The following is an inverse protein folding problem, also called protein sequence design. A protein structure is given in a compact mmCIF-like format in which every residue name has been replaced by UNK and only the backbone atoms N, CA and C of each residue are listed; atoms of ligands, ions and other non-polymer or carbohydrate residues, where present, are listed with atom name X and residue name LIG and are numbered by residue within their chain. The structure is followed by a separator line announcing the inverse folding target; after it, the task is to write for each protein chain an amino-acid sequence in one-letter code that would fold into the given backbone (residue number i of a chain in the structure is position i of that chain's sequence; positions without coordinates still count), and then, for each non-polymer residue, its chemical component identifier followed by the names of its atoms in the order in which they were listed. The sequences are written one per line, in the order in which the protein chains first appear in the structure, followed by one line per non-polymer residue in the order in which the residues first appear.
data_IF_345214596066
#
_entry.id   IF_345214596066
#
_cell.length_a   1.000
_cell.length_b   1.000
_cell.length_c   1.000
_cell.angle_alpha   90.00
_cell.angle_beta   90.00
_cell.angle_gamma   90.00
#
_symmetry.space_group_name_H-M   'P 1'
#
loop_
_entity.id
_entity.type
_entity.pdbx_description
1 polymer ?
#
# COMPACT_ATOMS: atom_id res chain seq x y z
N UNK A 1 4.98 11.65 0.33
CA UNK A 1 5.01 11.22 0.10
C UNK A 1 5.00 11.62 0.94
N UNK A 2 5.61 11.58 0.48
CA UNK A 2 6.20 11.53 1.11
C UNK A 2 6.43 12.17 1.01
N UNK A 3 6.91 12.98 0.93
CA UNK A 3 6.87 13.34 1.30
C UNK A 3 6.83 14.07 1.80
N UNK A 4 7.92 14.47 1.18
CA UNK A 4 7.34 14.97 1.61
C UNK A 4 7.48 15.63 1.19
N UNK A 5 8.37 15.83 0.66
CA UNK A 5 8.07 15.91 0.13
C UNK A 5 8.04 16.51 -0.02
N UNK A 6 8.18 16.39 -0.62
CA UNK A 6 7.39 16.38 -0.73
C UNK A 6 7.31 17.22 -1.75
N UNK A 7 7.64 16.95 -1.67
CA UNK A 7 7.05 16.99 -2.50
C UNK A 7 6.74 17.53 -2.56
N UNK A 8 7.24 16.91 -2.75
CA UNK A 8 6.32 17.09 -2.95
C UNK A 8 6.65 16.85 -4.07
N UNK A 9 6.55 16.80 -4.70
CA UNK A 9 6.05 16.66 -5.12
C UNK A 9 5.87 16.33 -5.18
N UNK A 10 5.84 16.36 -5.44
CA UNK A 10 5.59 15.69 -5.53
C UNK A 10 5.30 15.52 -5.82
N UNK A 11 5.20 15.21 -6.28
CA UNK A 11 4.91 14.64 -6.36
C UNK A 11 5.11 14.81 -6.58
N UNK A 12 5.57 14.12 -6.31
CA UNK A 12 6.15 13.78 -5.99
C UNK A 12 6.14 14.52 -6.07
N UNK A 13 6.35 14.77 -6.16
CA UNK A 13 6.60 14.97 -5.99
C UNK A 13 6.87 15.44 -5.52
N UNK A 14 7.61 15.45 -5.58
CA UNK A 14 7.42 15.81 -5.35
C UNK A 14 8.37 16.51 -5.32
N UNK A 15 8.58 16.60 -5.52
CA UNK A 15 9.42 16.70 -4.93
C UNK A 15 9.44 17.38 -4.02
N UNK A 16 10.03 16.22 -4.08
CA UNK A 16 10.11 16.05 -3.32
C UNK A 16 10.55 15.91 -2.69
N UNK A 17 10.77 16.17 -2.04
CA UNK A 17 11.07 15.82 -1.67
C UNK A 17 11.26 15.01 -0.87
N UNK A 18 12.03 15.05 -0.88
CA UNK A 18 12.21 14.19 -0.15
C UNK A 18 12.83 14.00 0.95
N UNK A 19 13.10 13.69 0.64
CA UNK A 19 13.18 12.63 1.12
C UNK A 19 13.58 12.22 1.79
N UNK A 20 14.38 11.57 2.19
CA UNK A 20 14.58 11.16 2.03
C UNK A 20 14.95 10.74 2.63
N UNK A 21 15.37 10.58 2.76
CA UNK A 21 15.21 9.64 2.95
C UNK A 21 15.74 9.60 3.54
N UNK A 22 15.90 8.83 3.46
CA UNK A 22 15.70 7.93 3.69
C UNK A 22 15.97 7.60 3.87
N UNK A 23 15.83 6.76 3.67
CA UNK A 23 16.01 5.99 4.49
C UNK A 23 15.47 5.31 4.44
N UNK A 24 15.76 5.30 4.77
CA UNK A 24 15.75 4.30 5.54
C UNK A 24 15.57 2.97 5.32
N UNK A 25 16.16 2.93 5.17
CA UNK A 25 16.28 1.74 4.64
C UNK A 25 16.40 1.11 3.64
N UNK A 26 16.93 0.39 3.20
CA UNK A 26 16.88 0.82 2.15
C UNK A 26 15.73 1.40 1.30
N UNK A 27 15.62 1.69 1.71
CA UNK A 27 14.91 2.78 1.23
C UNK A 27 14.75 4.15 1.64
N UNK A 28 15.30 4.67 1.76
CA UNK A 28 15.52 5.52 2.24
C UNK A 28 15.13 6.10 2.05
N UNK A 29 15.43 6.16 1.33
CA UNK A 29 15.49 7.25 1.34
C UNK A 29 14.78 7.54 0.68
N UNK A 30 14.21 7.57 0.06
CA UNK A 30 13.48 8.07 -0.68
C UNK A 30 12.72 9.05 -0.67
N UNK A 31 13.44 9.80 -1.15
CA UNK A 31 13.32 10.60 -1.39
C UNK A 31 12.78 11.02 -1.85
N UNK A 32 12.25 11.18 -2.85
CA UNK A 32 11.54 11.75 -3.43
C UNK A 32 11.66 11.88 -5.30
N UNK A 33 11.32 12.61 -5.90
CA UNK A 33 11.59 13.18 -6.98
C UNK A 33 12.11 11.27 -8.02
N UNK A 34 13.33 11.89 -8.49
CA UNK A 34 14.12 10.93 -9.48
C UNK A 34 14.17 9.25 -8.63
N UNK A 35 14.39 9.90 -7.53
CA UNK A 35 14.82 8.49 -6.97
C UNK A 35 13.35 7.59 -6.28
N UNK A 36 12.30 7.86 -6.53
CA UNK A 36 11.25 7.44 -6.12
C UNK A 36 10.94 6.09 -6.90
N UNK A 37 10.53 5.18 -6.44
CA UNK A 37 10.18 4.38 -7.28
C UNK A 37 9.31 3.64 -8.01
N UNK A 38 9.16 3.14 -9.12
CA UNK A 38 8.69 3.21 -9.97
C UNK A 38 7.63 1.70 -9.83
N UNK A 39 5.97 1.74 -10.08
CA UNK A 39 5.45 0.53 -9.91
C UNK A 39 6.11 -0.52 -10.82
N UNK A 40 6.24 0.33 -11.98
CA UNK A 40 7.47 -1.03 -12.78
C UNK A 40 8.06 -1.79 -12.11
N UNK A 41 8.58 -1.43 -11.22
CA UNK A 41 10.22 -2.20 -10.68
C UNK A 41 9.53 -3.54 -9.76
N UNK A 42 8.35 -3.07 -9.94
CA UNK A 42 7.19 -4.41 -8.79
C UNK A 42 7.01 -5.51 -9.82
N UNK A 43 7.42 -5.68 -11.02
CA UNK A 43 6.48 -6.38 -12.07
C UNK A 43 5.48 -5.60 -13.16
N UNK A 44 5.04 -6.80 -13.47
CA UNK A 44 4.04 -5.95 -14.78
C UNK A 44 2.98 -7.59 -14.80
N UNK A 45 1.56 -7.33 -14.80
CA UNK A 45 0.50 -7.98 -15.76
C UNK A 45 -0.28 -8.42 -14.00
N UNK A 46 0.10 -9.93 -13.57
CA UNK A 46 -0.70 -10.54 -12.54
C UNK A 46 0.80 -10.49 -11.96
N UNK A 47 2.11 -10.62 -12.17
CA UNK A 47 3.10 -10.64 -11.39
C UNK A 47 3.61 -9.71 -10.97
N UNK A 48 4.08 -9.57 -9.27
CA UNK A 48 4.39 -9.18 -8.39
C UNK A 48 5.65 -9.61 -8.10
N UNK A 49 6.87 -8.44 -7.77
CA UNK A 49 8.09 -8.59 -7.12
C UNK A 49 8.65 -8.10 -6.26
N UNK A 50 8.17 -8.99 -5.23
CA UNK A 50 8.80 -7.98 -3.87
C UNK A 50 9.77 -7.77 -3.57
N UNK A 51 10.65 -6.48 -2.45
CA UNK A 51 11.86 -5.96 -2.25
C UNK A 51 12.79 -7.27 -2.27
N UNK A 52 12.25 -8.20 -1.43
CA UNK A 52 12.88 -8.96 -1.56
C UNK A 52 13.64 -9.96 -2.31
N UNK A 53 12.74 -9.98 -3.30
CA UNK A 53 13.15 -10.67 -4.61
C UNK A 53 11.94 -11.73 -4.98
N UNK A 54 11.50 -11.82 -4.13
CA UNK A 54 10.70 -13.12 -4.80
C UNK A 54 8.98 -12.57 -5.29
N UNK A 55 8.58 -13.74 -6.29
CA UNK A 55 7.25 -13.62 -7.07
C UNK A 55 6.33 -14.25 -6.70
N UNK A 56 5.13 -12.96 -7.08
CA UNK A 56 3.43 -13.73 -6.18
C UNK A 56 3.01 -13.17 -7.38
N UNK A 57 2.27 -14.10 -7.57
CA UNK A 57 1.09 -13.81 -8.63
C UNK A 57 -0.37 -13.33 -7.91
N UNK A 58 -0.96 -12.26 -8.27
CA UNK A 58 -1.80 -11.79 -8.38
C UNK A 58 -3.34 -12.56 -8.73
N UNK A 59 -4.88 -12.60 -8.66
CA UNK A 59 -5.75 -12.76 -9.19
C UNK A 59 -6.17 -12.46 -10.26
N UNK A 60 -6.23 -11.18 -10.47
CA UNK A 60 -5.96 -10.05 -11.58
C UNK A 60 -4.91 -9.11 -12.07
N UNK A 61 -5.00 -8.63 -12.94
CA UNK A 61 -4.15 -7.42 -13.26
C UNK A 61 -4.41 -5.97 -12.78
N UNK A 62 -5.60 -5.81 -12.03
CA UNK A 62 -6.09 -4.88 -11.05
C UNK A 62 -5.67 -4.86 -9.97
N UNK A 63 -5.65 -6.17 -9.61
CA UNK A 63 -5.11 -6.50 -8.10
C UNK A 63 -3.46 -6.55 -8.23
N UNK A 64 -2.79 -7.30 -8.93
CA UNK A 64 -1.53 -6.41 -9.22
C UNK A 64 -1.34 -5.26 -9.07
N UNK A 65 -1.53 -4.63 -9.71
CA UNK A 65 -1.25 -2.97 -10.28
C UNK A 65 -1.57 -2.63 -8.75
N UNK A 66 -2.87 -2.35 -8.08
CA UNK A 66 -3.13 -1.97 -6.83
C UNK A 66 -1.31 -2.50 -6.07
N UNK A 67 -0.98 -3.49 -5.79
CA UNK A 67 -0.12 -3.95 -4.77
C UNK A 67 1.26 -3.31 -5.13
N UNK A 68 1.23 -3.52 -6.68
CA UNK A 68 2.43 -2.84 -7.12
C UNK A 68 3.11 -1.01 -6.82
N UNK A 69 1.86 -0.18 -6.91
CA UNK A 69 1.45 1.28 -6.57
C UNK A 69 1.94 1.34 -5.29
N UNK A 70 1.02 0.08 -4.03
CA UNK A 70 1.14 0.35 -2.98
C UNK A 70 2.90 0.23 -2.28
N UNK A 71 3.49 -0.58 -2.90
CA UNK A 71 5.32 -1.05 -2.64
C UNK A 71 5.63 0.26 -3.01
N UNK A 72 5.03 1.09 -4.05
CA UNK A 72 6.06 2.44 -4.15
C UNK A 72 6.32 3.55 -2.99
N UNK A 73 5.30 3.02 -2.22
CA UNK A 73 4.75 4.16 -0.99
C UNK A 73 5.88 3.37 0.21
N UNK A 74 6.75 2.71 0.81
CA UNK A 74 7.33 1.86 1.30
C UNK A 74 8.33 2.68 1.96
N UNK A 75 8.04 3.51 3.11
CA UNK A 75 8.68 4.26 3.82
C UNK A 75 8.43 5.93 3.86
N UNK A 76 6.74 6.01 3.24
CA UNK A 76 6.23 7.38 3.24
C UNK A 76 5.56 7.25 4.69
N UNK A 77 6.54 8.49 5.03
CA UNK A 77 6.05 8.99 6.39
C UNK A 77 4.15 8.47 6.56
N UNK A 78 3.40 8.18 8.09
CA UNK A 78 2.15 8.21 8.13
C UNK A 78 1.88 10.05 8.38
N UNK A 79 0.68 10.35 7.81
CA UNK A 79 0.19 11.38 8.29
C UNK A 79 -1.68 11.41 8.41
N UNK A 80 -2.07 11.76 9.21
CA UNK A 80 -3.63 11.62 9.95
C UNK A 80 -4.27 12.31 8.99
N UNK A 81 -5.34 11.70 8.15
CA UNK A 81 -6.17 11.99 6.80
C UNK A 81 -4.95 12.15 5.33
N UNK A 82 -3.89 11.65 5.51
CA UNK A 82 -2.90 11.78 4.66
C UNK A 82 -3.50 10.93 3.13
N UNK A 83 -3.54 11.39 2.03
CA UNK A 83 -3.98 10.82 0.83
C UNK A 83 -3.00 11.02 0.22
N UNK A 84 -1.27 12.14 0.19
CA UNK A 84 -0.84 12.39 -1.15
C UNK A 84 0.57 11.30 -1.18
N UNK A 85 0.79 10.55 -1.83
CA UNK A 85 1.83 9.78 -2.61
C UNK A 85 2.70 10.18 -2.30
N UNK A 86 3.91 9.52 -1.71
CA UNK A 86 5.26 10.14 -2.14
C UNK A 86 5.57 11.21 -0.40
N UNK A 87 4.58 11.73 0.04
CA UNK A 87 3.98 12.96 1.10
C UNK A 87 4.03 12.53 2.38
N UNK A 88 2.53 11.92 2.72
CA UNK A 88 1.87 11.29 3.50
C UNK A 88 0.61 10.71 3.68
N UNK A 89 0.28 9.64 4.28
CA UNK A 89 -0.99 8.68 4.08
C UNK A 89 -1.26 7.81 5.43
N UNK A 90 -2.67 7.85 5.11
CA UNK A 90 -3.07 7.04 6.09
C UNK A 90 -3.38 5.72 6.03
N UNK A 91 -4.04 4.69 6.41
CA UNK A 91 -3.66 3.46 6.10
C UNK A 91 -4.87 3.37 5.36
N UNK A 92 -5.91 3.95 5.49
CA UNK A 92 -7.45 4.09 3.97
C UNK A 92 -6.83 4.56 2.45
N UNK A 93 -6.17 5.79 3.11
CA UNK A 93 -5.21 6.54 2.00
C UNK A 93 -4.33 5.61 1.09
N UNK A 94 -3.46 4.99 1.71
CA UNK A 94 -2.60 3.86 1.15
C UNK A 94 -3.23 3.05 -0.03
N UNK A 95 -4.20 2.64 0.37
CA UNK A 95 -5.25 1.29 -0.13
C UNK A 95 -6.14 2.08 -0.91
N UNK A 96 -6.91 3.44 -0.62
CA UNK A 96 -7.93 4.01 -1.86
C UNK A 96 -6.74 4.19 -2.53
N UNK A 97 -5.82 4.63 -2.78
CA UNK A 97 -5.05 5.82 -3.89
C UNK A 97 -4.18 4.29 -4.89
N UNK A 98 -3.29 3.10 -4.41
CA UNK A 98 -3.25 1.95 -4.73
C UNK A 98 -4.13 1.64 -5.94
N UNK A 99 -5.15 0.89 -5.41
CA UNK A 99 -6.72 0.68 -6.27
C UNK A 99 -7.06 1.47 -7.04
N UNK A 100 -7.20 2.99 -7.05
CA UNK A 100 -7.73 4.12 -8.04
C UNK A 100 -6.29 4.06 -9.34
N UNK A 101 -5.00 4.09 -8.68
CA UNK A 101 -4.04 3.83 -9.74
C UNK A 101 -4.20 2.53 -10.46
N UNK A 102 -5.14 1.73 -10.26
CA UNK A 102 -5.08 0.32 -10.72
C UNK A 102 -6.77 0.15 -11.33
N UNK A 103 -7.22 1.71 -11.75
CA UNK A 103 -8.38 1.80 -12.23
C UNK A 103 -9.59 1.19 -11.23
N UNK A 104 -9.14 1.20 -9.56
CA UNK A 104 -10.86 0.84 -8.88
C UNK A 104 -11.13 1.88 -8.26
N UNK A 105 -12.21 2.35 -8.19
CA UNK A 105 -12.66 3.14 -6.84
C UNK A 105 -13.06 3.08 -5.40
N UNK A 106 -12.26 2.73 -4.57
CA UNK A 106 -12.97 1.84 -3.31
C UNK A 106 -13.27 3.38 -2.10
N UNK A 107 -13.85 2.70 -1.25
CA UNK A 107 -14.28 4.12 -0.40
C UNK A 107 -13.17 4.65 0.36
N UNK A 108 -13.15 5.76 0.98
CA UNK A 108 -12.29 6.67 1.45
C UNK A 108 -11.74 6.06 3.07
N UNK A 109 -12.99 5.48 3.74
CA UNK A 109 -12.70 5.14 5.32
C UNK A 109 -12.65 3.95 4.91
N UNK A 110 -11.56 3.42 6.55
CA UNK A 110 -10.94 2.21 6.28
C UNK A 110 -11.91 0.97 6.73
N UNK A 111 -13.16 1.34 7.83
CA UNK A 111 -13.64 0.22 8.08
C UNK A 111 -15.25 0.02 6.66
N UNK A 112 -14.96 1.00 6.09
CA UNK A 112 -15.78 0.70 4.82
C UNK A 112 -14.95 0.41 3.54
N UNK A 113 -13.72 -0.23 3.76
CA UNK A 113 -13.09 -0.81 2.51
C UNK A 113 -13.43 -2.32 2.34
N UNK A 114 -14.62 -2.83 3.09
CA UNK A 114 -14.50 -4.43 3.24
C UNK A 114 -15.63 -4.24 2.06
N UNK A 115 -15.22 -4.57 1.04
CA UNK A 115 -15.97 -4.60 -0.53
C UNK A 115 -15.62 -5.96 -1.52
N UNK A 116 -16.49 -6.14 -1.91
CA UNK A 116 -16.29 -7.24 -3.46
C UNK A 116 -16.59 -8.77 -2.71
N UNK A 117 -15.81 -9.08 -2.76
CA UNK A 117 -16.03 -10.59 -2.07
C UNK A 117 -15.07 -10.79 -0.71
N UNK A 118 -15.93 -11.17 0.08
CA UNK A 118 -15.28 -11.99 1.48
C UNK A 118 -14.13 -13.09 0.73
N UNK A 119 -13.17 -13.10 1.81
CA UNK A 119 -11.99 -14.25 1.47
C UNK A 119 -11.45 -14.63 2.49
N UNK A 120 -11.37 -16.04 2.35
CA UNK A 120 -11.30 -17.12 3.56
C UNK A 120 -9.76 -16.63 3.78
N UNK A 121 -9.30 -16.67 5.36
CA UNK A 121 -7.79 -17.12 5.56
C UNK A 121 -6.89 -17.60 4.65
N UNK A 122 -7.30 -18.81 4.50
CA UNK A 122 -6.28 -20.04 3.78
C UNK A 122 -6.51 -19.89 2.45
N UNK A 123 -7.50 -18.41 1.57
CA UNK A 123 -7.70 -18.50 0.39
C UNK A 123 -7.04 -16.90 -0.18
N UNK A 124 -5.89 -16.18 1.15
CA UNK A 124 -5.72 -15.02 0.44
C UNK A 124 -4.82 -14.79 -0.94
N UNK A 125 -4.64 -13.55 -1.15
CA UNK A 125 -4.30 -13.84 -2.49
C UNK A 125 -3.68 -12.10 -2.55
N UNK A 126 -2.72 -11.96 -3.41
CA UNK A 126 -2.44 -10.64 -3.77
C UNK A 126 -3.42 -9.13 -3.64
N UNK A 127 -3.34 -8.24 -3.10
CA UNK A 127 -4.25 -7.23 -3.10
C UNK A 127 -6.06 -7.18 -2.05
N UNK A 128 -5.85 -8.24 -1.40
CA UNK A 128 -6.82 -8.26 -0.80
C UNK A 128 -6.48 -7.83 0.42
N UNK A 129 -7.80 -7.13 1.21
CA UNK A 129 -7.40 -5.95 2.34
C UNK A 129 -8.10 -6.79 3.56
N UNK A 130 -7.25 -6.38 4.57
CA UNK A 130 -7.46 -7.09 5.83
C UNK A 130 -8.23 -5.78 6.26
N UNK A 131 -9.24 -5.64 6.86
CA UNK A 131 -10.24 -4.69 7.37
C UNK A 131 -10.81 -4.90 8.80
N UNK A 132 -10.40 -3.37 9.43
CA UNK A 132 -10.80 -3.59 11.02
C UNK A 132 -11.70 -2.13 10.88
N UNK A 133 -12.44 -1.69 12.06
CA UNK A 133 -13.09 -1.06 12.51
C UNK A 133 -11.96 0.45 12.81
N UNK A 134 -11.39 1.07 11.91
CA UNK A 134 -10.76 2.14 11.92
C UNK A 134 -8.90 1.51 10.93
N UNK A 135 -8.64 0.71 10.61
CA UNK A 135 -7.45 0.24 10.09
C UNK A 135 -7.57 -0.76 8.90
N UNK A 136 -7.06 -0.44 8.07
CA UNK A 136 -7.11 -1.59 6.87
C UNK A 136 -5.47 -1.67 6.25
N UNK A 137 -5.25 -3.04 5.92
CA UNK A 137 -4.38 -3.25 4.87
C UNK A 137 -4.26 -4.07 3.65
N UNK A 138 -2.70 -3.80 3.09
CA UNK A 138 -3.38 -4.98 1.56
C UNK A 138 -1.85 -5.84 1.97
N UNK A 139 -2.99 -6.98 1.73
CA UNK A 139 -1.49 -8.38 1.22
C UNK A 139 -0.93 -7.98 0.16
N UNK A 140 0.11 -8.68 -0.07
CA UNK A 140 1.22 -8.48 -0.91
C UNK A 140 1.50 -10.18 -1.47
N UNK A 141 1.40 -10.85 -0.72
CA UNK A 141 1.71 -11.92 -0.35
C UNK A 141 2.87 -12.60 0.32
N UNK A 142 3.03 -14.21 0.11
CA UNK A 142 3.75 -14.73 0.97
C UNK A 142 3.79 -14.47 2.46
N UNK A 143 2.84 -14.24 2.94
CA UNK A 143 2.66 -13.67 4.57
C UNK A 143 2.45 -12.29 4.78
N UNK A 144 2.32 -11.35 4.02
CA UNK A 144 2.61 -10.28 4.22
C UNK A 144 2.10 -9.39 3.77
N UNK A 145 1.88 -8.10 4.37
CA UNK A 145 0.74 -7.35 4.54
C UNK A 145 1.74 -5.64 4.02
N UNK A 146 0.89 -4.90 3.27
CA UNK A 146 1.04 -3.48 3.41
C UNK A 146 0.62 -2.38 3.86
N UNK A 147 1.09 -1.69 5.07
CA UNK A 147 -0.01 -1.10 6.06
C UNK A 147 0.76 0.43 6.03
N UNK A 148 -0.02 1.28 6.00
CA UNK A 148 0.45 2.69 6.61
C UNK A 148 1.03 2.49 8.17
N UNK A 149 1.91 2.36 8.88
CA UNK A 149 2.03 2.54 9.93
C UNK A 149 2.88 4.24 10.08
N UNK A 150 4.01 3.71 10.65
CA UNK A 150 4.64 5.34 10.47
C UNK A 150 6.53 4.90 10.38
N UNK A 151 6.96 4.70 9.17
CA UNK A 151 6.16 4.65 7.92
C UNK A 151 5.57 3.81 7.46
N UNK A 152 5.46 3.79 6.27
CA UNK A 152 4.44 2.42 5.41
C UNK A 152 5.38 1.27 5.56
N UNK A 153 4.71 0.51 5.91
CA UNK A 153 5.48 -0.45 6.02
C UNK A 153 5.22 -2.07 5.38
N UNK A 154 6.14 -2.86 5.11
CA UNK A 154 5.55 -4.72 5.03
C UNK A 154 5.15 -5.42 6.96
N UNK A 155 4.23 -5.74 6.95
CA UNK A 155 4.37 -6.70 8.34
C UNK A 155 3.64 -8.12 8.63
N UNK A 156 3.96 -8.70 9.14
CA UNK A 156 2.71 -9.86 8.63
C UNK A 156 1.55 -9.96 9.07
N UNK A 157 1.03 -11.28 8.07
CA UNK A 157 -0.71 -11.05 8.07
C UNK A 157 -1.12 -11.05 9.32
N UNK A 158 -2.25 -10.26 10.19
CA UNK A 158 -2.57 -10.68 11.16
C UNK A 158 -4.31 -10.11 11.02
N UNK A 159 -5.33 -10.41 12.49
CA UNK A 159 -6.48 -10.20 12.35
C UNK A 159 -6.57 -9.18 13.78
N UNK A 160 -5.89 -9.20 14.37
CA UNK A 160 -6.00 -8.06 15.29
C UNK A 160 -4.72 -7.01 15.44
N UNK A 161 -5.58 -6.10 15.59
CA UNK A 161 -4.66 -4.60 15.66
C UNK A 161 -5.94 -3.88 16.39
N UNK A 162 -4.87 -3.38 17.58
CA UNK A 162 -4.93 -2.61 18.97
C UNK A 162 -6.48 -2.07 19.70
N UNK A 163 -7.02 -3.79 19.54
CA UNK A 163 -8.40 -3.38 19.78
C UNK A 163 -9.65 -3.10 18.78
N UNK A 164 -9.12 -2.68 17.98
CA UNK A 164 -10.09 -2.75 16.80
C UNK A 164 -10.52 -3.47 16.36
N UNK A 165 -11.86 -3.87 16.24
CA UNK A 165 -12.49 -4.92 15.58
C UNK A 165 -12.27 -5.19 14.38
N UNK A 166 -12.16 -6.30 14.40
CA UNK A 166 -11.84 -7.26 12.60
C UNK A 166 -13.11 -7.66 11.88
N UNK A 167 -13.35 -6.74 10.59
CA UNK A 167 -14.44 -6.85 10.03
C UNK A 167 -14.05 -8.00 8.58
N UNK A 168 -12.56 -8.93 8.51
CA UNK A 168 -12.73 -9.52 7.57
C UNK A 168 -11.82 -9.31 6.47
N UNK A 169 -11.63 -10.69 5.70
CA UNK A 169 -10.34 -10.02 4.93
C UNK A 169 -11.53 -10.05 2.99
N UNK A 170 -10.78 -9.15 2.49
CA UNK A 170 -11.67 -8.87 1.18
C UNK A 170 -11.25 -8.56 -0.70
N UNK A 171 -11.75 -8.76 -0.64
CA UNK A 171 -11.43 -8.90 -2.31
C UNK A 171 -11.84 -7.91 -3.50
N UNK A 172 -11.68 -6.69 -3.17
CA UNK A 172 -12.44 -5.57 -4.34
C UNK A 172 -12.92 -5.67 -5.17
N UNK A 173 -11.33 -6.61 -6.08
CA UNK A 173 -11.56 -6.65 -7.26
C UNK A 173 -12.43 -7.94 -7.92
N UNK A 174 -13.02 -8.63 -6.88
CA UNK A 174 -14.40 -10.22 -7.50
C UNK A 174 -15.51 -9.36 -6.71
#
# INVERSE_FOLDING_TARGET
GWGGGAPASGPYGGPGVGASGGGAGEWAAFTHGADTPDAANFGEGVEIRLPDGSVVMAPNAAAAAAVRHALTQLGVPYQWGGTTPGVGLDCSGLTQWAYREAGLNIPRLAQEQDIGAAVAPGDLRPGDLAVWGGHVAMVVGNGTMIEAGDPVKLSPIRTSNAGQGFQGFWRPTA
#
